data_IF_741026452446
#
_entry.id   IF_741026452446
#
_cell.length_a   1.000
_cell.length_b   1.000
_cell.length_c   1.000
_cell.angle_alpha   90.00
_cell.angle_beta   90.00
_cell.angle_gamma   90.00
#
_symmetry.space_group_name_H-M   'P 1'
#
loop_
_entity.id
_entity.type
_entity.pdbx_description
1 polymer ?
#
# COMPACT_ATOMS: atom_id res chain seq x y z
N UNK A 1 -38.67 18.85 -25.87
CA UNK A 1 -37.48 18.97 -25.24
C UNK A 1 -36.74 18.27 -24.93
N UNK A 2 -36.20 17.14 -26.13
CA UNK A 2 -34.88 16.24 -26.09
C UNK A 2 -33.84 16.15 -25.55
N UNK A 3 -33.50 15.49 -24.50
CA UNK A 3 -32.05 15.44 -23.59
C UNK A 3 -31.62 14.39 -24.45
N UNK A 4 -30.33 14.26 -25.42
CA UNK A 4 -29.31 13.07 -25.24
C UNK A 4 -29.16 12.55 -24.52
N UNK A 5 -29.79 11.37 -23.94
CA UNK A 5 -28.81 10.61 -23.05
C UNK A 5 -28.02 9.72 -23.54
N UNK A 6 -26.49 9.70 -22.91
CA UNK A 6 -25.55 8.59 -22.73
C UNK A 6 -25.56 7.35 -24.24
N UNK A 7 -25.24 7.94 -25.18
CA UNK A 7 -25.29 7.22 -26.33
C UNK A 7 -23.66 6.34 -26.32
N UNK A 8 -22.50 6.69 -25.42
CA UNK A 8 -20.94 6.05 -25.77
C UNK A 8 -20.38 5.23 -25.45
N UNK A 9 -20.70 4.31 -24.40
CA UNK A 9 -20.90 3.01 -24.25
C UNK A 9 -21.81 2.23 -23.71
N UNK A 10 -22.81 1.61 -24.79
CA UNK A 10 -23.22 0.34 -24.20
C UNK A 10 -23.10 -0.62 -23.50
N UNK A 11 -23.18 -1.35 -22.04
CA UNK A 11 -22.60 -2.59 -22.02
C UNK A 11 -23.54 -3.87 -22.54
N UNK A 12 -23.35 -4.57 -23.39
CA UNK A 12 -24.19 -5.50 -23.46
C UNK A 12 -23.82 -6.84 -21.92
N UNK A 13 -25.36 -6.97 -21.60
CA UNK A 13 -25.92 -7.65 -20.75
C UNK A 13 -26.38 -8.82 -20.69
N UNK A 14 -25.37 -9.78 -20.38
CA UNK A 14 -26.11 -12.04 -20.27
C UNK A 14 -27.32 -12.07 -19.00
N UNK A 15 -28.42 -12.46 -19.27
CA UNK A 15 -29.48 -12.52 -18.31
C UNK A 15 -29.27 -14.27 -17.71
N UNK A 16 -29.12 -14.41 -16.74
CA UNK A 16 -29.52 -15.81 -16.16
C UNK A 16 -31.41 -15.84 -16.68
N UNK A 17 -31.93 -17.46 -16.60
CA UNK A 17 -32.98 -17.78 -16.48
C UNK A 17 -33.72 -17.00 -14.68
N UNK A 18 -34.93 -17.29 -15.13
CA UNK A 18 -35.91 -16.63 -13.62
C UNK A 18 -35.15 -17.88 -12.81
N UNK A 19 -35.86 -17.44 -11.33
CA UNK A 19 -35.32 -18.62 -10.21
C UNK A 19 -33.89 -18.02 -9.87
N UNK A 20 -33.28 -17.45 -10.27
CA UNK A 20 -32.08 -17.46 -9.52
C UNK A 20 -31.06 -15.66 -9.18
N UNK A 21 -30.13 -15.96 -8.25
CA UNK A 21 -29.28 -15.22 -7.21
C UNK A 21 -28.22 -15.23 -7.75
N UNK A 22 -26.97 -14.23 -7.40
CA UNK A 22 -25.69 -14.66 -7.67
C UNK A 22 -24.98 -14.63 -5.86
N UNK A 23 -24.10 -15.27 -5.91
CA UNK A 23 -23.55 -15.41 -4.58
C UNK A 23 -22.36 -15.58 -5.10
N UNK A 24 -21.50 -14.20 -4.42
CA UNK A 24 -20.19 -13.69 -4.21
C UNK A 24 -19.62 -14.83 -3.22
N UNK A 25 -18.34 -15.39 -4.25
CA UNK A 25 -17.40 -16.29 -3.23
C UNK A 25 -16.77 -15.29 -2.14
N UNK A 26 -17.26 -13.62 -1.95
CA UNK A 26 -16.36 -12.79 -0.86
C UNK A 26 -17.29 -11.76 -0.79
N UNK A 27 -17.85 -11.54 0.63
CA UNK A 27 -19.28 -10.90 1.21
C UNK A 27 -18.74 -9.49 0.61
N UNK A 28 -17.24 -8.72 0.41
CA UNK A 28 -16.55 -7.90 0.18
C UNK A 28 -16.89 -6.92 -1.04
N UNK A 29 -17.74 -8.21 -2.31
CA UNK A 29 -17.71 -8.16 -3.26
C UNK A 29 -19.32 -7.23 -3.64
N UNK A 30 -20.03 -7.56 -2.75
CA UNK A 30 -21.34 -6.33 -2.53
C UNK A 30 -20.98 -4.97 -2.44
N UNK A 31 -21.80 -4.45 -3.76
CA UNK A 31 -20.92 -2.87 -3.72
C UNK A 31 -22.44 -1.99 -3.03
N UNK A 32 -23.85 -2.73 -3.08
CA UNK A 32 -24.81 -2.30 -2.13
C UNK A 32 -25.75 -3.30 -2.80
N UNK A 33 -26.99 -3.04 -1.76
CA UNK A 33 -27.97 -3.54 -2.16
C UNK A 33 -29.25 -2.46 -2.38
N UNK A 34 -30.29 -2.09 -3.07
CA UNK A 34 -31.13 -0.92 -2.64
C UNK A 34 -32.90 -1.42 -3.79
N UNK A 35 -33.58 -0.81 -3.53
CA UNK A 35 -34.71 -0.85 -4.23
C UNK A 35 -34.67 -0.64 -5.31
N UNK A 36 -34.68 -1.56 -6.54
CA UNK A 36 -35.20 -0.27 -8.09
C UNK A 36 -36.20 -1.02 -8.44
N UNK A 37 -37.47 0.09 -9.38
CA UNK A 37 -38.69 -0.28 -9.75
C UNK A 37 -38.78 -0.65 -10.77
N UNK A 38 -37.90 -1.51 -11.27
CA UNK A 38 -37.59 -2.37 -12.59
C UNK A 38 -35.74 -2.84 -12.92
N UNK A 39 -35.80 -3.88 -13.58
CA UNK A 39 -35.02 -4.50 -13.78
C UNK A 39 -33.85 -3.40 -14.55
N UNK A 40 -34.44 -2.90 -15.57
CA UNK A 40 -33.81 -2.14 -16.56
C UNK A 40 -33.20 -0.74 -15.55
N UNK A 41 -33.69 -0.35 -14.15
CA UNK A 41 -33.67 0.52 -13.38
C UNK A 41 -31.81 -0.12 -12.95
N UNK A 42 -32.17 -1.04 -12.41
CA UNK A 42 -30.83 -2.44 -11.65
C UNK A 42 -29.85 -1.98 -12.53
N UNK A 43 -30.20 -2.45 -13.65
CA UNK A 43 -29.18 -3.12 -15.05
C UNK A 43 -28.24 -1.86 -14.92
N UNK A 44 -29.39 -0.55 -15.23
CA UNK A 44 -28.65 1.36 -15.36
C UNK A 44 -27.97 1.43 -14.43
N UNK A 45 -28.34 0.95 -13.10
CA UNK A 45 -27.31 1.34 -12.15
C UNK A 45 -25.73 0.43 -12.19
N UNK A 46 -26.10 -0.82 -12.32
CA UNK A 46 -25.22 -2.13 -12.84
C UNK A 46 -24.37 -0.85 -13.69
N UNK A 47 -24.71 -0.84 -14.63
CA UNK A 47 -24.24 0.28 -16.10
C UNK A 47 -23.07 1.44 -15.50
N UNK A 48 -23.59 2.22 -15.16
CA UNK A 48 -23.15 3.59 -14.20
C UNK A 48 -21.79 3.17 -13.10
N UNK A 49 -22.34 2.14 -12.90
CA UNK A 49 -21.30 1.77 -11.69
C UNK A 49 -19.86 0.97 -12.22
N UNK A 50 -18.58 1.49 -12.48
CA UNK A 50 -17.57 1.10 -13.10
C UNK A 50 -17.12 -0.37 -12.69
N UNK A 51 -17.16 -0.15 -11.70
CA UNK A 51 -16.67 -1.51 -10.44
C UNK A 51 -17.89 -2.78 -10.49
N UNK A 52 -19.02 -2.27 -11.02
CA UNK A 52 -19.89 -3.17 -11.18
C UNK A 52 -19.85 -4.35 -12.43
N UNK A 53 -19.76 -5.80 -11.97
CA UNK A 53 -19.43 -6.73 -13.06
C UNK A 53 -21.06 -7.76 -12.86
N UNK A 54 -21.35 -8.12 -12.09
CA UNK A 54 -22.62 -8.51 -12.04
C UNK A 54 -23.89 -7.53 -11.13
N UNK A 55 -25.16 -7.80 -11.09
CA UNK A 55 -26.18 -7.73 -10.56
C UNK A 55 -26.99 -8.75 -10.41
N UNK A 56 -28.24 -8.90 -9.11
CA UNK A 56 -28.92 -9.25 -9.20
C UNK A 56 -30.60 -8.82 -9.17
N UNK A 57 -31.63 -8.99 -9.67
CA UNK A 57 -33.14 -8.10 -9.65
C UNK A 57 -33.93 -9.32 -9.19
N UNK A 58 -34.80 -8.77 -8.15
CA UNK A 58 -35.97 -9.50 -7.75
C UNK A 58 -37.26 -8.28 -7.85
N UNK A 59 -38.01 -8.85 -9.01
CA UNK A 59 -39.36 -8.57 -9.29
C UNK A 59 -40.41 -8.55 -8.67
N UNK A 60 -40.19 -8.92 -7.21
CA UNK A 60 -41.20 -9.28 -6.52
C UNK A 60 -41.02 -7.98 -5.81
N UNK A 61 -39.83 -8.38 -4.89
CA UNK A 61 -39.52 -7.51 -3.72
C UNK A 61 -38.84 -6.42 -4.27
N UNK A 62 -38.68 -6.19 -5.37
CA UNK A 62 -37.87 -4.87 -6.67
C UNK A 62 -36.37 -4.65 -5.39
N UNK A 63 -35.62 -5.66 -5.28
CA UNK A 63 -34.04 -5.84 -4.37
C UNK A 63 -33.39 -5.80 -5.86
N UNK A 64 -32.44 -4.81 -5.46
CA UNK A 64 -31.67 -4.99 -6.64
C UNK A 64 -29.89 -4.96 -5.83
N UNK A 65 -29.45 -6.03 -5.90
CA UNK A 65 -28.03 -6.12 -5.53
C UNK A 65 -26.85 -5.85 -6.79
N UNK A 66 -25.95 -4.63 -6.67
CA UNK A 66 -24.59 -4.51 -7.64
C UNK A 66 -23.22 -5.85 -7.04
N UNK A 67 -22.48 -6.41 -7.57
CA UNK A 67 -21.47 -7.20 -7.07
C UNK A 67 -20.24 -6.41 -8.08
N UNK A 68 -19.27 -6.17 -7.73
CA UNK A 68 -18.14 -6.32 -8.08
C UNK A 68 -17.24 -7.70 -8.54
N UNK A 69 -17.91 -8.71 -8.06
CA UNK A 69 -17.86 -10.23 -8.68
C UNK A 69 -18.46 -10.11 -9.90
N UNK A 70 -17.70 -11.30 -10.86
CA UNK A 70 -18.58 -11.87 -11.37
C UNK A 70 -18.00 -13.51 -11.60
N UNK A 71 -18.29 -14.24 -13.00
CA UNK A 71 -18.08 -16.16 -12.49
C UNK A 71 -17.35 -16.54 -12.25
N UNK A 72 -15.92 -15.66 -12.50
CA UNK A 72 -14.84 -16.56 -11.48
C UNK A 72 -14.68 -16.21 -10.35
N UNK A 73 -15.38 -15.57 -9.39
CA UNK A 73 -15.53 -15.30 -8.13
C UNK A 73 -16.37 -15.16 -7.36
N UNK A 74 -17.88 -16.11 -7.89
CA UNK A 74 -19.28 -16.22 -7.80
C UNK A 74 -20.07 -17.32 -8.20
N UNK A 75 -20.71 -17.71 -7.83
CA UNK A 75 -21.99 -18.44 -8.87
C UNK A 75 -23.04 -18.07 -8.58
N UNK A 76 -24.12 -18.25 -10.06
CA UNK A 76 -25.40 -18.13 -10.32
C UNK A 76 -25.96 -19.54 -9.33
N UNK A 77 -26.62 -19.29 -8.41
CA UNK A 77 -27.44 -20.15 -7.52
C UNK A 77 -28.97 -20.15 -7.57
N UNK A 78 -29.93 -21.26 -6.95
CA UNK A 78 -30.84 -21.55 -7.23
C UNK A 78 -31.59 -20.09 -6.56
N UNK A 79 -32.34 -19.12 -6.12
CA UNK A 79 -32.99 -18.08 -5.47
C UNK A 79 -34.27 -18.65 -5.03
N UNK A 80 -34.74 -18.10 -3.53
CA UNK A 80 -35.37 -18.61 -2.97
C UNK A 80 -36.65 -17.94 -3.95
N UNK A 81 -37.27 -16.74 -4.47
CA UNK A 81 -37.58 -16.12 -5.03
C UNK A 81 -38.03 -16.43 -6.40
N UNK A 82 -39.05 -16.96 -7.32
CA UNK A 82 -38.98 -17.20 -8.19
C UNK A 82 -38.82 -16.23 -9.39
N UNK A 83 -38.83 -15.29 -8.85
CA UNK A 83 -38.92 -14.04 -10.09
C UNK A 83 -37.46 -13.34 -9.72
N UNK A 84 -36.45 -13.77 -9.22
CA UNK A 84 -35.74 -13.10 -9.27
C UNK A 84 -34.31 -13.56 -10.73
N UNK A 85 -33.48 -12.85 -11.13
CA UNK A 85 -33.08 -12.81 -11.82
C UNK A 85 -31.54 -12.20 -11.68
N UNK A 86 -30.31 -12.83 -12.24
CA UNK A 86 -29.10 -12.41 -12.28
C UNK A 86 -28.78 -12.02 -13.82
N UNK A 87 -28.19 -10.80 -13.33
CA UNK A 87 -27.55 -10.07 -14.90
C UNK A 87 -25.49 -9.69 -15.13
N UNK A 88 -25.10 -10.17 -16.30
CA UNK A 88 -23.76 -10.07 -16.26
C UNK A 88 -22.93 -9.17 -16.83
N UNK A 89 -22.37 -8.39 -16.72
CA UNK A 89 -21.63 -7.62 -17.93
C UNK A 89 -20.82 -8.27 -18.98
N UNK A 90 -20.50 -8.25 -19.76
CA UNK A 90 -19.70 -8.57 -20.74
C UNK A 90 -18.50 -7.49 -21.18
N UNK A 91 -17.78 -7.75 -20.89
CA UNK A 91 -16.39 -7.14 -20.79
C UNK A 91 -15.96 -7.60 -22.07
N UNK A 92 -15.01 -6.33 -22.94
CA UNK A 92 -14.19 -6.83 -24.11
C UNK A 92 -12.93 -6.31 -23.78
N UNK A 93 -12.06 -6.93 -24.53
CA UNK A 93 -10.77 -6.29 -24.26
C UNK A 93 -10.83 -5.54 -25.29
N UNK A 94 -10.72 -5.33 -26.39
CA UNK A 94 -10.97 -4.19 -27.58
C UNK A 94 -11.31 -3.19 -26.78
N UNK A 95 -12.33 -2.73 -25.95
CA UNK A 95 -13.05 -1.86 -25.40
C UNK A 95 -12.00 -1.07 -24.21
N UNK A 96 -11.14 -1.98 -23.47
CA UNK A 96 -10.40 -1.49 -22.96
C UNK A 96 -8.98 -0.40 -23.54
N UNK A 97 -8.28 -1.86 -24.32
CA UNK A 97 -6.91 -1.41 -24.97
C UNK A 97 -6.81 -0.05 -25.93
N UNK A 98 -7.94 0.61 -26.31
CA UNK A 98 -7.72 1.66 -27.16
C UNK A 98 -7.84 2.83 -25.73
N UNK A 99 -8.28 2.80 -24.32
CA UNK A 99 -8.63 3.85 -23.89
C UNK A 99 -7.35 4.06 -22.53
N UNK A 100 -7.09 2.70 -22.02
CA UNK A 100 -6.18 2.67 -21.38
C UNK A 100 -4.99 3.41 -21.30
N UNK A 101 -4.74 4.45 -20.31
CA UNK A 101 -3.37 5.59 -20.34
C UNK A 101 -3.52 6.86 -20.98
N UNK A 102 -5.01 6.62 -22.17
CA UNK A 102 -5.32 8.15 -22.74
C UNK A 102 -6.06 8.87 -21.99
N UNK A 103 -5.87 10.42 -22.47
CA UNK A 103 -6.31 11.43 -21.38
C UNK A 103 -7.38 11.14 -20.27
N UNK A 104 -7.55 11.98 -19.75
CA UNK A 104 -8.58 11.30 -18.86
C UNK A 104 -10.21 11.78 -19.80
N UNK A 105 -10.30 13.22 -20.96
CA UNK A 105 -11.10 13.07 -21.52
C UNK A 105 -11.81 11.42 -22.47
N UNK A 106 -10.99 11.07 -22.70
CA UNK A 106 -11.47 9.42 -23.56
C UNK A 106 -11.95 8.84 -22.31
N UNK A 107 -11.47 8.55 -21.29
CA UNK A 107 -12.72 7.81 -20.42
C UNK A 107 -13.70 8.03 -19.46
N UNK A 108 -14.41 9.51 -19.61
CA UNK A 108 -15.16 10.60 -19.13
C UNK A 108 -16.32 9.84 -19.46
N UNK A 109 -16.94 9.39 -20.06
CA UNK A 109 -18.37 8.73 -20.61
C UNK A 109 -18.10 7.23 -20.59
N UNK A 110 -16.88 6.52 -20.12
CA UNK A 110 -16.99 5.08 -19.83
C UNK A 110 -16.73 4.51 -19.06
N UNK A 111 -17.36 2.92 -18.44
CA UNK A 111 -17.26 2.14 -17.19
C UNK A 111 -16.13 1.37 -17.00
N UNK A 112 -15.77 1.14 -18.46
CA UNK A 112 -14.01 0.20 -18.25
C UNK A 112 -13.09 0.56 -17.49
N UNK A 113 -12.69 1.87 -17.68
CA UNK A 113 -11.80 3.20 -17.15
C UNK A 113 -12.39 4.36 -16.46
N UNK A 114 -11.27 4.60 -15.24
CA UNK A 114 -11.62 5.83 -14.76
C UNK A 114 -10.20 6.90 -14.61
N UNK A 115 -10.75 8.06 -14.62
CA UNK A 115 -9.23 8.93 -14.89
C UNK A 115 -8.78 9.50 -13.39
N UNK A 116 -7.57 8.43 -13.28
CA UNK A 116 -6.43 8.54 -11.97
C UNK A 116 -6.40 10.19 -12.09
N UNK A 117 -6.88 10.64 -10.87
CA UNK A 117 -6.44 11.98 -10.48
C UNK A 117 -4.91 11.94 -10.11
N UNK A 118 -4.17 10.70 -9.76
CA UNK A 118 -2.56 10.82 -9.61
C UNK A 118 -1.51 11.21 -11.19
N UNK A 119 -2.34 10.25 -11.70
CA UNK A 119 -1.72 10.12 -12.95
C UNK A 119 -2.51 11.18 -14.28
N UNK A 120 -3.65 11.77 -14.29
CA UNK A 120 -4.31 12.42 -15.03
C UNK A 120 -4.69 11.44 -16.47
N UNK A 121 -4.69 10.44 -16.22
CA UNK A 121 -5.04 9.33 -17.24
C UNK A 121 -6.37 8.64 -17.06
N UNK A 122 -6.73 7.97 -18.25
CA UNK A 122 -7.64 6.67 -17.91
C UNK A 122 -6.96 5.26 -17.32
N UNK A 123 -7.71 4.80 -16.06
CA UNK A 123 -6.93 4.29 -15.37
C UNK A 123 -7.73 2.56 -15.33
N UNK A 124 -7.51 1.55 -14.44
CA UNK A 124 -8.27 0.48 -14.13
C UNK A 124 -9.05 1.00 -13.41
N UNK A 125 -10.28 0.44 -12.57
CA UNK A 125 -11.63 1.21 -11.99
C UNK A 125 -11.23 0.53 -10.72
N UNK A 126 -11.41 0.61 -9.24
CA UNK A 126 -11.67 -0.01 -8.09
C UNK A 126 -11.44 -1.22 -8.00
N UNK A 127 -10.58 -1.71 -7.56
CA UNK A 127 -10.45 -3.38 -7.25
C UNK A 127 -10.37 -3.82 -8.41
N UNK A 128 -9.77 -3.66 -9.40
CA UNK A 128 -8.91 -4.23 -10.55
C UNK A 128 -8.17 -3.55 -11.45
N UNK A 129 -7.11 -4.54 -11.94
CA UNK A 129 -5.79 -4.12 -12.37
C UNK A 129 -5.25 -4.21 -13.44
N UNK A 130 -4.53 -3.74 -14.37
CA UNK A 130 -4.25 -3.83 -15.92
C UNK A 130 -3.42 -4.83 -16.26
N UNK A 131 -4.17 -6.13 -16.80
CA UNK A 131 -3.49 -7.40 -16.90
C UNK A 131 -2.46 -7.38 -18.88
N UNK A 132 -2.64 -5.92 -19.27
CA UNK A 132 -2.20 -5.67 -20.88
C UNK A 132 -3.05 -5.34 -21.64
N UNK A 133 -4.22 -5.72 -21.53
CA UNK A 133 -5.40 -6.05 -22.14
C UNK A 133 -6.52 -5.54 -21.53
N UNK A 134 -6.83 -5.89 -20.17
CA UNK A 134 -8.34 -5.43 -19.85
C UNK A 134 -7.85 -5.05 -18.27
N UNK A 135 -8.76 -4.74 -17.72
CA UNK A 135 -8.76 -4.39 -16.03
C UNK A 135 -10.12 -5.63 -15.90
N UNK A 136 -9.59 -6.88 -15.55
CA UNK A 136 -9.96 -7.70 -14.64
C UNK A 136 -9.65 -7.89 -13.32
N UNK A 137 -10.95 -7.85 -12.03
CA UNK A 137 -10.66 -7.78 -10.63
C UNK A 137 -9.16 -8.86 -10.56
N UNK A 138 -8.93 -7.90 -9.35
CA UNK A 138 -7.83 -8.13 -8.50
C UNK A 138 -8.26 -9.20 -7.82
N UNK A 139 -6.85 -9.90 -7.48
CA UNK A 139 -7.09 -11.37 -6.91
C UNK A 139 -6.89 -11.47 -5.48
N UNK A 140 -7.75 -12.66 -5.31
CA UNK A 140 -7.52 -12.69 -3.41
C UNK A 140 -6.78 -13.80 -3.01
N UNK A 141 -6.70 -13.66 -1.95
CA UNK A 141 -5.24 -14.76 -1.49
C UNK A 141 -5.24 -15.72 -1.89
N UNK A 142 -4.23 -16.73 -1.83
CA UNK A 142 -3.40 -17.64 -2.52
C UNK A 142 -3.90 -17.43 -4.16
N UNK A 143 -4.08 -16.84 -4.43
CA UNK A 143 -4.60 -16.82 -5.88
C UNK A 143 -2.83 -16.25 -6.46
N UNK A 144 -3.16 -17.14 -7.96
CA UNK A 144 -1.51 -16.84 -8.68
C UNK A 144 -1.48 -15.44 -9.48
N UNK A 145 -0.65 -14.66 -9.13
CA UNK A 145 -0.59 -13.16 -9.82
C UNK A 145 1.09 -13.12 -10.71
N UNK A 146 0.80 -12.35 -11.71
CA UNK A 146 1.87 -11.84 -12.70
C UNK A 146 2.74 -10.38 -12.37
N UNK A 147 1.69 -9.56 -11.72
CA UNK A 147 1.69 -8.26 -11.37
C UNK A 147 1.63 -7.78 -10.02
N UNK A 148 2.60 -6.95 -9.82
CA UNK A 148 2.30 -6.17 -8.61
C UNK A 148 1.33 -5.37 -7.61
N UNK A 149 -0.04 -5.33 -8.81
CA UNK A 149 -1.15 -4.68 -8.63
C UNK A 149 -2.15 -5.50 -8.90
N UNK A 150 -1.74 -6.62 -9.01
CA UNK A 150 -2.89 -7.76 -9.22
C UNK A 150 -3.68 -8.15 -8.13
N UNK A 151 -3.34 -8.25 -7.38
CA UNK A 151 -4.10 -8.35 -5.57
C UNK A 151 -4.70 -7.08 -5.22
N UNK A 152 -5.54 -8.09 -4.23
CA UNK A 152 -6.28 -7.07 -3.44
C UNK A 152 -5.93 -6.03 -2.39
N UNK A 153 -5.58 -4.63 -2.78
CA UNK A 153 -5.19 -3.74 -1.65
C UNK A 153 -5.68 -3.18 -0.84
N UNK A 154 -7.20 -3.45 -0.98
CA UNK A 154 -7.98 -3.42 0.11
C UNK A 154 -8.06 -4.18 1.35
N UNK A 155 -7.50 -5.42 0.71
CA UNK A 155 -7.45 -6.43 1.93
C UNK A 155 -5.66 -6.81 2.19
N UNK A 156 -5.18 -5.68 2.17
CA UNK A 156 -3.22 -5.48 2.37
C UNK A 156 -2.81 -6.64 1.70
N UNK A 157 -3.54 -6.89 0.12
CA UNK A 157 -2.92 -8.28 -0.51
C UNK A 157 -1.96 -7.28 -0.71
N UNK A 158 -0.48 -7.80 -1.20
CA UNK A 158 0.61 -7.78 -2.40
C UNK A 158 0.77 -9.15 -3.57
N UNK A 159 1.44 -8.85 -4.66
CA UNK A 159 1.94 -10.26 -5.51
C UNK A 159 3.32 -10.47 -4.82
N UNK A 160 3.63 -11.83 -4.07
CA UNK A 160 4.82 -11.48 -3.69
C UNK A 160 5.99 -12.09 -4.83
N UNK A 161 6.98 -11.75 -5.00
CA UNK A 161 7.97 -12.30 -5.86
C UNK A 161 8.73 -13.24 -5.07
N UNK A 162 9.21 -14.59 -6.25
CA UNK A 162 9.59 -15.79 -5.84
C UNK A 162 11.24 -15.01 -5.71
N UNK A 163 12.10 -16.14 -5.11
CA UNK A 163 13.57 -16.02 -4.95
C UNK A 163 14.43 -16.03 -6.19
N UNK A 164 13.26 -16.48 -7.27
CA UNK A 164 13.74 -16.31 -8.87
C UNK A 164 13.26 -15.19 -9.70
N UNK A 165 12.38 -14.01 -9.05
CA UNK A 165 12.35 -13.23 -9.69
C UNK A 165 11.02 -12.60 -10.45
N UNK A 166 10.19 -13.85 -10.33
CA UNK A 166 8.72 -14.13 -10.71
C UNK A 166 7.91 -13.38 -9.87
N UNK A 167 6.80 -13.38 -10.22
CA UNK A 167 5.14 -12.85 -9.38
C UNK A 167 4.91 -14.51 -9.26
N UNK A 168 4.45 -14.80 -8.29
CA UNK A 168 4.03 -15.75 -7.65
C UNK A 168 2.45 -16.12 -7.62
N UNK A 169 2.24 -15.52 -6.46
CA UNK A 169 0.21 -15.40 -4.92
C UNK A 169 0.64 -14.12 -5.13
N UNK A 170 -1.21 -14.28 -4.58
CA UNK A 170 -1.53 -12.97 -3.48
C UNK A 170 -1.11 -13.23 -2.14
N UNK A 171 -0.30 -12.51 -1.15
CA UNK A 171 -0.37 -13.08 -0.05
C UNK A 171 -0.65 -11.65 0.54
N UNK A 172 -1.27 -11.85 2.12
CA UNK A 172 -1.20 -10.75 3.36
C UNK A 172 0.20 -9.97 3.37
N UNK A 173 0.42 -9.17 3.08
CA UNK A 173 1.39 -7.89 4.07
C UNK A 173 1.09 -7.91 5.82
N UNK A 174 2.19 -8.54 6.12
CA UNK A 174 1.89 -8.48 7.42
C UNK A 174 3.63 -7.63 8.25
N UNK A 175 2.87 -6.85 9.50
CA UNK A 175 4.02 -6.72 10.48
C UNK A 175 5.25 -7.32 10.18
N UNK A 176 6.80 -6.81 9.99
CA UNK A 176 7.77 -7.99 10.10
C UNK A 176 8.13 -8.16 11.68
N UNK A 177 7.94 -6.58 12.37
CA UNK A 177 8.28 -6.31 13.56
C UNK A 177 7.45 -6.09 14.61
N UNK A 178 7.52 -6.16 15.64
CA UNK A 178 6.47 -6.14 17.01
C UNK A 178 7.26 -5.53 18.11
N UNK A 179 6.78 -5.13 19.13
CA UNK A 179 6.97 -4.87 20.13
C UNK A 179 8.05 -5.80 21.06
N UNK A 180 8.11 -7.04 20.63
CA UNK A 180 8.88 -7.82 21.19
C UNK A 180 10.50 -8.22 20.14
N UNK A 181 10.57 -7.46 19.47
CA UNK A 181 12.09 -6.91 18.47
C UNK A 181 13.15 -6.21 20.07
N UNK A 182 13.66 -6.66 19.65
CA UNK A 182 15.28 -6.05 20.12
C UNK A 182 16.16 -5.42 18.63
N UNK A 183 16.17 -3.53 19.50
CA UNK A 183 16.88 -2.59 18.40
C UNK A 183 18.01 -1.83 18.60
N UNK A 184 18.57 -1.68 18.03
CA UNK A 184 19.78 -1.59 18.07
C UNK A 184 20.16 0.26 17.94
N UNK A 185 20.55 1.28 18.06
CA UNK A 185 20.38 2.60 18.41
C UNK A 185 21.83 2.42 17.19
N UNK A 186 21.91 3.21 16.31
CA UNK A 186 23.33 3.73 15.58
C UNK A 186 23.40 4.91 15.57
N UNK A 187 24.87 5.03 15.31
CA UNK A 187 25.55 6.33 14.78
C UNK A 187 26.36 6.31 14.36
N UNK A 188 26.92 6.95 13.09
CA UNK A 188 28.10 7.13 12.29
C UNK A 188 28.19 6.65 11.46
N UNK A 189 26.92 6.51 10.45
CA UNK A 189 27.21 5.53 9.15
C UNK A 189 26.40 6.50 8.32
N UNK A 190 26.16 5.81 7.22
CA UNK A 190 25.61 5.95 5.87
C UNK A 190 25.29 4.58 5.16
N UNK A 191 24.64 4.36 4.13
CA UNK A 191 24.52 2.99 3.39
C UNK A 191 25.55 2.84 2.97
N UNK A 192 25.83 1.18 3.05
CA UNK A 192 27.18 0.40 2.71
C UNK A 192 28.43 0.42 3.49
N UNK A 193 28.38 1.69 4.83
CA UNK A 193 29.29 2.34 5.43
C UNK A 193 29.01 1.01 7.08
N UNK A 194 30.27 1.20 7.56
CA UNK A 194 30.54 0.92 8.57
C UNK A 194 29.48 1.56 10.04
N UNK A 195 29.12 0.76 11.27
CA UNK A 195 28.35 1.99 12.12
C UNK A 195 29.02 1.58 13.27
N UNK A 196 28.63 2.43 14.28
CA UNK A 196 28.95 2.36 15.62
C UNK A 196 27.38 2.26 16.54
N UNK A 197 27.44 1.49 17.57
CA UNK A 197 26.17 1.40 18.22
C UNK A 197 25.88 2.68 19.16
N UNK A 198 25.25 3.48 19.48
CA UNK A 198 24.90 4.79 19.69
C UNK A 198 24.76 3.70 21.26
N UNK A 199 24.50 5.00 22.55
CA UNK A 199 24.76 4.51 23.44
C UNK A 199 23.64 5.95 24.39
N UNK A 200 22.98 5.53 25.49
CA UNK A 200 22.10 6.47 26.51
C UNK A 200 22.90 7.18 26.29
N UNK A 201 22.53 8.39 26.56
CA UNK A 201 22.90 9.96 26.36
C UNK A 201 22.17 10.79 26.02
N UNK A 202 22.62 12.27 26.02
CA UNK A 202 22.22 13.54 25.01
C UNK A 202 22.73 14.10 24.23
N UNK A 203 24.05 13.48 23.81
CA UNK A 203 24.99 14.23 22.85
C UNK A 203 25.11 13.24 21.29
N UNK A 204 26.08 13.33 20.61
CA UNK A 204 25.77 12.78 19.50
C UNK A 204 26.24 11.32 19.97
N UNK A 205 25.92 10.44 19.01
CA UNK A 205 26.04 9.16 18.91
C UNK A 205 25.50 8.67 20.54
N UNK A 206 24.34 9.73 20.92
CA UNK A 206 23.67 8.56 21.68
C UNK A 206 22.02 8.70 21.59
N UNK A 207 21.30 8.00 22.54
CA UNK A 207 19.94 8.35 22.63
C UNK A 207 19.08 8.35 24.19
N UNK A 208 18.00 8.89 23.93
CA UNK A 208 17.95 9.35 25.58
C UNK A 208 17.13 7.99 26.28
N UNK A 209 17.63 7.72 27.30
CA UNK A 209 17.03 6.28 27.62
C UNK A 209 15.65 5.81 27.86
N UNK A 210 14.46 6.78 28.29
CA UNK A 210 13.01 6.82 27.57
C UNK A 210 12.40 6.86 26.74
N UNK A 211 13.02 7.31 25.49
CA UNK A 211 12.95 7.70 24.08
C UNK A 211 14.17 6.96 23.57
N UNK A 212 14.66 5.60 24.11
CA UNK A 212 15.51 4.65 23.28
C UNK A 212 14.93 3.90 22.17
N UNK A 213 15.32 3.05 21.44
CA UNK A 213 15.57 2.34 20.03
C UNK A 213 14.15 1.09 20.54
N UNK A 214 13.83 1.30 22.04
CA UNK A 214 13.07 0.12 22.22
C UNK A 214 11.45 0.49 21.88
N UNK A 215 11.29 1.52 22.00
CA UNK A 215 10.10 2.64 21.15
C UNK A 215 9.48 2.57 19.87
N UNK A 216 10.25 1.88 19.37
CA UNK A 216 10.22 1.79 17.75
C UNK A 216 9.35 0.92 17.13
N UNK A 217 9.51 -0.09 17.67
CA UNK A 217 8.14 -0.59 17.44
C UNK A 217 7.07 -1.27 18.13
N UNK A 218 6.93 -0.22 19.35
CA UNK A 218 6.15 -0.62 20.48
C UNK A 218 4.23 -0.11 20.27
N UNK A 219 3.90 -0.40 19.15
CA UNK A 219 2.87 -0.24 19.00
C UNK A 219 2.27 0.82 18.96
N UNK A 220 2.50 1.72 19.55
CA UNK A 220 2.51 3.56 20.46
C UNK A 220 2.86 4.60 19.66
N UNK A 221 2.08 5.42 19.03
CA UNK A 221 2.65 6.73 18.66
C UNK A 221 2.74 7.73 19.25
N UNK A 222 2.39 7.93 20.45
CA UNK A 222 2.86 8.84 21.84
C UNK A 222 4.18 8.64 22.31
N UNK A 223 4.72 7.50 22.19
CA UNK A 223 6.36 7.26 22.69
C UNK A 223 6.67 7.87 21.68
N UNK A 224 8.32 8.04 21.74
CA UNK A 224 9.21 8.84 21.04
C UNK A 224 10.78 8.29 21.05
N UNK A 225 10.70 7.89 19.97
CA UNK A 225 12.17 7.34 19.69
C UNK A 225 13.36 8.50 19.56
N UNK A 226 14.19 9.03 20.13
CA UNK A 226 14.88 10.28 19.89
C UNK A 226 16.70 9.76 19.45
N UNK A 227 17.01 9.76 18.26
CA UNK A 227 18.40 9.72 18.21
C UNK A 227 19.31 11.15 18.33
N UNK A 228 20.55 11.11 18.48
CA UNK A 228 21.59 12.28 18.11
C UNK A 228 22.54 11.59 16.93
N UNK A 229 22.70 12.98 16.38
CA UNK A 229 23.47 13.01 15.40
C UNK A 229 24.47 14.02 14.80
N UNK A 230 25.23 13.77 13.86
CA UNK A 230 25.93 14.67 13.33
C UNK A 230 25.83 16.39 12.85
N UNK A 231 25.78 17.20 12.98
CA UNK A 231 25.83 18.74 13.04
C UNK A 231 26.90 19.34 12.26
N UNK A 232 27.01 19.35 11.37
CA UNK A 232 27.84 20.38 10.22
C UNK A 232 27.80 21.77 10.14
N UNK A 233 27.90 22.23 10.75
CA UNK A 233 27.87 23.70 10.86
C UNK A 233 29.02 24.97 9.62
N UNK A 234 29.52 23.24 9.24
CA UNK A 234 31.29 24.52 8.23
C UNK A 234 30.45 24.82 6.73
N UNK A 235 30.48 25.76 6.42
CA UNK A 235 30.22 26.55 4.98
C UNK A 235 29.32 27.04 5.36
N UNK A 236 28.98 28.39 5.40
CA UNK A 236 28.04 29.19 4.64
C UNK A 236 26.91 29.08 4.11
N UNK A 237 25.59 27.92 4.57
CA UNK A 237 24.93 27.71 4.23
C UNK A 237 24.15 26.96 5.26
N UNK A 238 22.80 26.81 4.91
CA UNK A 238 22.00 26.02 6.19
C UNK A 238 22.39 24.50 6.69
N UNK A 239 22.44 24.66 7.95
CA UNK A 239 23.20 24.25 8.35
C UNK A 239 22.17 22.00 8.10
N UNK A 240 23.46 21.63 8.51
CA UNK A 240 22.56 20.12 8.33
C UNK A 240 22.86 18.95 9.34
N UNK A 241 21.65 19.04 10.35
CA UNK A 241 21.99 18.18 11.50
C UNK A 241 21.55 16.83 11.79
N UNK A 242 21.49 16.22 12.95
CA UNK A 242 20.74 14.82 12.80
C UNK A 242 20.38 13.72 11.95
N UNK A 243 22.21 13.69 11.14
CA UNK A 243 23.17 12.98 10.18
C UNK A 243 23.53 11.81 10.83
N UNK A 244 23.70 10.10 10.21
CA UNK A 244 24.26 9.38 10.06
C UNK A 244 23.53 8.53 11.44
N UNK A 245 22.38 8.96 11.68
CA UNK A 245 21.80 8.24 13.03
C UNK A 245 21.06 6.85 12.19
N UNK A 246 20.09 6.24 13.18
CA UNK A 246 19.50 5.33 12.83
C UNK A 246 19.36 4.05 13.92
N UNK A 247 18.81 2.89 13.81
CA UNK A 247 18.80 1.63 14.48
C UNK A 247 19.17 0.28 13.05
N UNK A 248 19.22 -0.75 13.49
CA UNK A 248 19.00 -1.81 13.10
C UNK A 248 18.23 -2.91 14.14
N UNK A 249 17.50 -4.07 13.54
CA UNK A 249 17.13 -5.19 14.07
C UNK A 249 17.39 -6.81 13.69
N UNK A 250 17.28 -7.41 13.92
CA UNK A 250 17.11 -8.71 13.16
C UNK A 250 16.02 -9.52 13.73
N UNK A 251 15.06 -9.37 12.92
CA UNK A 251 13.55 -10.20 13.05
C UNK A 251 13.60 -11.73 13.92
N UNK A 252 12.47 -11.55 14.76
CA UNK A 252 12.48 -12.61 15.72
C UNK A 252 11.98 -13.73 14.95
N UNK A 253 10.66 -13.26 13.64
CA UNK A 253 10.50 -14.54 13.03
C UNK A 253 11.30 -14.97 11.75
N UNK A 254 12.25 -14.60 11.85
CA UNK A 254 13.46 -15.27 10.42
C UNK A 254 13.73 -14.22 9.64
N UNK A 255 14.31 -14.74 8.52
CA UNK A 255 14.15 -14.37 7.55
C UNK A 255 12.81 -13.90 6.41
N UNK A 256 12.83 -12.29 6.18
CA UNK A 256 11.37 -11.85 5.69
C UNK A 256 11.80 -10.93 4.49
N UNK A 257 10.83 -10.83 3.61
CA UNK A 257 10.74 -9.85 2.45
C UNK A 257 9.96 -8.72 2.49
N UNK A 258 10.93 -7.46 3.00
CA UNK A 258 10.15 -6.49 3.37
C UNK A 258 9.82 -5.26 1.79
N UNK A 259 8.97 -4.98 1.81
CA UNK A 259 8.18 -4.04 0.82
C UNK A 259 7.53 -3.22 0.95
N UNK A 260 7.57 -2.70 2.18
CA UNK A 260 6.87 -1.22 2.37
C UNK A 260 7.57 -1.00 4.12
N UNK A 261 7.54 0.43 4.24
CA UNK A 261 7.21 0.85 5.31
C UNK A 261 6.60 1.95 5.36
N UNK A 262 6.46 2.17 6.90
CA UNK A 262 5.73 3.98 7.27
C UNK A 262 6.31 4.22 8.39
N UNK A 263 6.41 5.60 8.92
CA UNK A 263 6.91 6.26 10.31
C UNK A 263 5.90 7.05 10.47
N UNK A 264 5.69 7.10 11.63
CA UNK A 264 4.59 8.17 12.76
C UNK A 264 5.62 9.32 13.43
N UNK A 265 5.10 10.18 13.48
CA UNK A 265 5.31 11.48 13.58
C UNK A 265 5.21 11.64 15.43
N UNK A 266 6.19 11.73 16.02
CA UNK A 266 5.95 12.14 17.34
C UNK A 266 5.44 13.34 17.96
N UNK A 267 5.75 13.40 19.17
CA UNK A 267 4.72 14.56 19.91
C UNK A 267 5.38 15.98 19.98
N UNK A 268 6.40 16.35 19.15
CA UNK A 268 7.07 17.44 19.27
C UNK A 268 7.10 18.10 18.22
N UNK A 269 8.10 19.37 17.54
CA UNK A 269 8.57 19.91 16.95
C UNK A 269 8.97 19.43 15.49
N UNK A 270 7.79 19.45 14.14
CA UNK A 270 8.19 18.96 12.75
C UNK A 270 9.77 18.70 12.12
N UNK A 271 10.47 19.81 12.71
CA UNK A 271 11.91 20.27 12.41
C UNK A 271 12.69 18.87 12.60
N UNK A 272 12.50 18.00 13.91
CA UNK A 272 12.99 16.84 14.29
C UNK A 272 12.73 15.59 13.30
N UNK A 273 11.54 15.70 12.64
CA UNK A 273 11.63 14.35 11.74
C UNK A 273 12.19 13.70 10.21
N UNK A 274 12.42 12.68 10.67
CA UNK A 274 13.08 12.25 9.41
C UNK A 274 12.74 12.85 7.79
N UNK A 275 13.09 13.11 6.82
CA UNK A 275 12.45 13.47 5.63
C UNK A 275 13.16 12.58 4.24
N UNK A 276 14.20 12.21 4.46
CA UNK A 276 14.90 11.18 3.85
C UNK A 276 16.01 9.89 4.55
N UNK A 277 15.70 8.75 4.13
CA UNK A 277 16.20 7.67 5.27
C UNK A 277 17.05 6.61 4.18
N UNK A 278 17.59 6.03 4.42
CA UNK A 278 17.69 4.88 3.54
C UNK A 278 17.63 3.04 4.78
N UNK A 279 17.35 2.19 4.23
CA UNK A 279 16.88 0.87 4.06
C UNK A 279 17.70 -0.22 3.17
N UNK A 280 18.37 -0.61 4.36
CA UNK A 280 19.46 -2.19 3.93
C UNK A 280 18.81 -2.90 4.52
N UNK A 281 19.50 -4.25 4.12
CA UNK A 281 19.09 -5.66 4.29
C UNK A 281 20.24 -6.58 4.58
N UNK A 282 20.41 -7.55 5.80
CA UNK A 282 21.41 -8.26 5.89
C UNK A 282 21.17 -9.62 6.14
N UNK A 283 21.55 -10.31 5.90
CA UNK A 283 21.33 -12.25 6.56
C UNK A 283 23.22 -12.43 7.54
N UNK A 284 23.66 -11.44 7.31
CA UNK A 284 24.69 -11.40 8.45
C UNK A 284 25.11 -12.11 9.52
N UNK A 285 26.05 -12.84 10.24
CA UNK A 285 25.63 -13.08 11.74
C UNK A 285 26.20 -12.09 12.78
N UNK A 286 25.39 -11.76 14.19
CA UNK A 286 25.03 -10.70 14.85
C UNK A 286 26.28 -9.93 15.12
N UNK A 287 27.32 -10.99 14.58
CA UNK A 287 28.69 -9.53 14.83
C UNK A 287 29.30 -9.01 14.04
N UNK A 288 28.78 -9.52 12.59
CA UNK A 288 28.63 -8.60 11.62
C UNK A 288 28.14 -7.35 11.18
N UNK A 289 26.89 -7.27 12.06
CA UNK A 289 25.81 -6.25 11.76
C UNK A 289 26.24 -4.94 12.05
N UNK A 290 27.58 -4.36 12.63
CA UNK A 290 28.14 -3.09 12.80
C UNK A 290 29.20 -2.78 11.36
N UNK A 291 29.37 -3.95 10.22
CA UNK A 291 30.55 -3.91 9.39
C UNK A 291 29.32 -3.23 7.91
N UNK A 292 29.71 -2.63 7.43
CA UNK A 292 29.18 -1.96 6.29
C UNK A 292 28.89 -2.96 5.16
N UNK A 293 29.70 -3.86 4.52
CA UNK A 293 29.73 -4.63 3.97
C UNK A 293 28.83 -5.74 3.66
N UNK A 294 28.42 -6.12 5.06
CA UNK A 294 27.04 -6.93 5.25
C UNK A 294 25.75 -6.21 4.84
N UNK A 295 25.69 -5.19 4.41
CA UNK A 295 24.55 -4.69 4.42
C UNK A 295 24.43 -4.07 2.48
N UNK A 296 23.10 -4.73 1.96
CA UNK A 296 22.56 -4.54 0.90
C UNK A 296 21.75 -3.42 0.51
N UNK A 297 21.81 -2.06 0.04
CA UNK A 297 20.85 -1.05 -0.04
C UNK A 297 19.53 -1.84 -0.90
N UNK A 298 18.16 -1.43 -0.47
CA UNK A 298 16.92 -1.41 -0.71
C UNK A 298 16.50 -0.46 -0.36
N UNK A 299 16.23 0.88 -0.01
CA UNK A 299 15.65 2.31 -0.12
C UNK A 299 16.53 3.27 0.03
N UNK A 300 16.61 4.39 -0.56
CA UNK A 300 17.09 5.42 -0.59
C UNK A 300 15.88 6.62 -0.82
N UNK A 301 15.24 7.25 -0.14
CA UNK A 301 13.96 8.25 -0.80
C UNK A 301 13.40 8.71 0.56
N UNK A 302 12.41 8.90 0.71
CA UNK A 302 11.39 9.94 1.12
C UNK A 302 11.05 9.02 2.82
N UNK A 303 11.25 9.60 3.85
CA UNK A 303 10.33 8.50 4.97
C UNK A 303 8.73 8.96 5.03
N UNK A 304 7.87 9.30 3.88
CA UNK A 304 6.73 9.42 3.75
C UNK A 304 6.14 10.48 4.81
N UNK A 305 6.98 11.30 5.62
CA UNK A 305 6.51 12.25 6.54
C UNK A 305 6.37 13.31 6.05
N UNK A 306 5.33 14.53 5.67
CA UNK A 306 5.26 15.86 4.90
C UNK A 306 5.58 16.61 6.17
N UNK A 307 5.73 18.07 5.37
CA UNK A 307 5.88 19.02 6.47
C UNK A 307 4.90 19.32 7.53
N UNK A 308 3.48 19.43 7.18
CA UNK A 308 2.34 19.72 7.67
C UNK A 308 1.93 18.27 8.09
N UNK A 309 2.56 16.87 8.10
CA UNK A 309 1.86 16.19 9.21
C UNK A 309 1.04 16.09 10.54
N UNK A 310 0.03 15.58 10.96
CA UNK A 310 -0.54 15.52 11.93
C UNK A 310 0.44 14.90 13.10
N UNK A 311 0.55 15.27 14.31
CA UNK A 311 1.38 14.78 15.05
C UNK A 311 0.45 13.68 15.96
N UNK A 312 1.72 12.64 16.36
CA UNK A 312 1.03 11.16 16.85
C UNK A 312 0.28 10.60 15.53
N UNK A 313 0.86 10.92 14.25
CA UNK A 313 0.35 10.15 13.28
C UNK A 313 1.09 9.52 12.40
N UNK A 314 0.77 8.42 11.48
CA UNK A 314 1.71 7.79 10.42
C UNK A 314 2.02 8.65 9.18
N UNK A 315 2.88 8.87 8.66
CA UNK A 315 3.12 9.59 7.50
C UNK A 315 2.89 8.25 6.10
N UNK A 316 2.89 9.07 4.90
CA UNK A 316 2.34 8.01 3.81
C UNK A 316 2.96 6.49 3.46
N UNK A 317 2.34 5.75 3.26
CA UNK A 317 3.22 4.76 3.13
C UNK A 317 4.59 4.35 2.00
N UNK A 318 5.25 4.26 2.21
CA UNK A 318 6.56 4.37 1.49
C UNK A 318 6.97 2.53 1.08
N UNK A 319 6.82 2.44 -0.47
CA UNK A 319 7.48 1.26 -1.32
C UNK A 319 8.70 0.95 -1.61
N UNK A 320 9.12 -0.11 -1.18
CA UNK A 320 10.55 -0.15 -1.55
C UNK A 320 10.18 -0.55 -3.23
N UNK A 321 11.65 -0.18 -4.41
CA UNK A 321 12.13 -0.52 -5.12
C UNK A 321 12.42 -1.86 -5.66
N UNK A 322 11.60 -2.61 -6.62
CA UNK A 322 11.87 -3.93 -7.01
C UNK A 322 13.02 -4.68 -6.59
N UNK A 323 13.19 -5.92 -5.42
CA UNK A 323 14.05 -6.22 -5.11
C UNK A 323 13.71 -8.00 -4.87
N UNK A 324 14.43 -8.77 -4.71
CA UNK A 324 14.18 -10.62 -4.63
C UNK A 324 14.60 -10.84 -3.79
N UNK A 325 15.28 -9.96 -2.53
CA UNK A 325 16.47 -10.71 -1.62
C UNK A 325 15.56 -11.14 0.25
N UNK A 326 15.63 -12.10 0.97
CA UNK A 326 14.93 -12.16 1.82
C UNK A 326 15.85 -11.72 2.62
N UNK A 327 15.53 -10.80 4.22
CA UNK A 327 16.78 -10.69 4.91
C UNK A 327 16.52 -11.23 6.38
N UNK A 328 17.46 -11.00 6.96
CA UNK A 328 16.90 -11.74 8.49
C UNK A 328 17.07 -10.30 9.41
N UNK A 329 17.65 -9.71 9.24
CA UNK A 329 18.17 -7.82 9.66
C UNK A 329 18.23 -6.95 9.00
N UNK A 330 17.59 -6.25 8.84
CA UNK A 330 17.41 -5.00 8.72
C UNK A 330 18.14 -3.86 9.17
N UNK A 331 18.39 -2.68 8.47
CA UNK A 331 19.10 -1.59 8.79
C UNK A 331 18.13 -0.18 8.41
N UNK A 332 18.20 0.84 9.31
CA UNK A 332 17.52 2.10 8.96
C UNK A 332 18.35 3.78 8.94
N UNK A 333 18.18 4.07 8.59
CA UNK A 333 19.25 5.21 8.44
C UNK A 333 18.71 6.81 8.12
N UNK A 334 18.58 7.17 8.70
CA UNK A 334 18.61 8.90 8.34
C UNK A 334 19.12 9.36 8.00
N UNK A 335 19.63 9.70 6.50
CA UNK A 335 19.84 10.76 6.29
C UNK A 335 19.80 12.47 5.77
N UNK A 336 18.70 12.63 6.46
CA UNK A 336 18.30 13.75 6.33
C UNK A 336 17.15 14.30 7.07
N UNK A 337 16.84 14.96 8.07
CA UNK A 337 15.67 15.99 8.73
C UNK A 337 15.06 16.83 8.03
N UNK A 338 14.21 17.39 8.64
CA UNK A 338 13.71 18.18 8.10
C UNK A 338 14.32 19.84 8.27
N UNK A 339 14.82 19.98 9.49
CA UNK A 339 15.50 20.80 10.48
C UNK A 339 15.07 22.31 9.79
N UNK A 340 15.02 22.82 9.05
CA UNK A 340 14.76 23.95 7.67
C UNK A 340 15.87 24.88 8.54
N UNK A 341 17.11 24.38 8.46
CA UNK A 341 18.01 25.08 8.62
C UNK A 341 18.61 26.02 10.15
N UNK A 342 17.70 24.70 10.93
CA UNK A 342 17.62 24.95 12.39
C UNK A 342 19.00 24.15 12.85
N UNK A 343 19.96 24.31 14.01
CA UNK A 343 21.17 23.66 14.08
C UNK A 343 19.99 22.09 14.98
N UNK A 344 19.90 21.44 14.75
CA UNK A 344 18.78 20.62 15.53
C UNK A 344 19.72 18.97 15.85
N UNK A 345 20.65 18.84 16.04
CA UNK A 345 21.72 17.64 16.49
C UNK A 345 20.67 16.56 16.85
N UNK A 346 19.35 16.04 16.89
CA UNK A 346 18.64 14.85 16.70
C UNK A 346 17.68 14.75 15.93
N UNK A 347 17.35 13.25 15.19
CA UNK A 347 15.86 13.28 15.00
C UNK A 347 14.85 12.83 16.19
N UNK A 348 13.56 12.55 15.61
CA UNK A 348 12.52 12.08 16.36
C UNK A 348 11.91 11.41 15.45
N UNK A 349 10.95 10.22 16.16
CA UNK A 349 9.81 9.06 15.07
C UNK A 349 9.12 8.64 16.37
N UNK A 350 7.89 8.44 16.41
CA UNK A 350 7.18 7.43 17.48
C UNK A 350 6.76 5.83 17.31
N UNK A 351 6.41 5.47 15.97
CA UNK A 351 6.48 4.27 15.39
C UNK A 351 7.33 4.18 13.94
N UNK A 352 7.70 3.00 13.42
CA UNK A 352 7.89 2.08 13.15
C UNK A 352 7.18 1.37 12.18
N UNK A 353 6.77 1.57 11.04
CA UNK A 353 5.88 -0.54 10.69
C UNK A 353 6.70 -0.63 9.25
N UNK A 354 7.04 -2.05 9.58
CA UNK A 354 8.31 -2.81 8.22
C UNK A 354 6.63 -3.91 7.89
N UNK A 355 6.43 -3.43 6.65
CA UNK A 355 5.09 -4.53 6.01
C UNK A 355 5.98 -5.43 5.03
N UNK A 356 5.69 -6.91 5.07
CA UNK A 356 6.17 -7.43 4.22
C UNK A 356 5.63 -8.90 4.40
N UNK A 357 6.54 -10.13 3.92
CA UNK A 357 6.19 -11.58 4.07
C UNK A 357 7.28 -12.28 5.02
#
# INVERSE_FOLDING_TARGET
MSSPAHAIYSSTLSLSLQGHEFQSQYDVQLIFNKTAQSRLLCAAACNQNPSCRTFDYDSSSHRCRLFEADLTNGAIIAATSQTSIVGSVILSASLYASMYNQSCSACRENRYQTCSSTTNTCQCPGNSYWNGSMCPLQLFENATCSQPDACRSDRNLSCIISSYGGFTQCLIKQALATSTETVYALWNTTAGSDSNLASNGTGIGKYYSVHGPDTVFDCNTVTKYVNFGDCNNTVSGTPTCARNTGFYLTLQRGASFLVAFRLATANSYPQRDPLIISIEGSNSNSTELTRGSGWTLLYNGSSGISINQTRFTYGSTQWLPKHSAWYASYRFLVNLAMNNGASIPFVQYSEVELLGY
#
